data_IF_357563104967
#
_entry.id   IF_357563104967
#
_cell.length_a   1.000
_cell.length_b   1.000
_cell.length_c   1.000
_cell.angle_alpha   90.00
_cell.angle_beta   90.00
_cell.angle_gamma   90.00
#
_symmetry.space_group_name_H-M   'P 1'
#
loop_
_entity.id
_entity.type
_entity.pdbx_description
1 polymer ?
#
# COMPACT_ATOMS: atom_id res chain seq x y z
N UNK A 1 24.68 -0.25 6.19
CA UNK A 1 23.90 -1.70 6.28
C UNK A 1 24.22 -1.89 7.18
N UNK A 2 25.51 -2.70 8.00
CA UNK A 2 25.62 -4.05 9.07
C UNK A 2 25.60 -2.80 10.07
N UNK A 3 26.51 -1.09 9.97
CA UNK A 3 26.51 -0.08 11.04
C UNK A 3 25.56 0.60 11.78
N UNK A 4 24.00 0.51 10.45
CA UNK A 4 23.34 0.94 11.45
C UNK A 4 21.94 0.61 12.37
N UNK A 5 22.51 -1.31 11.99
CA UNK A 5 21.57 -1.55 13.34
C UNK A 5 22.37 -1.62 14.97
N UNK A 6 23.39 -1.80 14.65
CA UNK A 6 24.29 -1.30 16.28
C UNK A 6 24.25 -0.17 16.63
N UNK A 7 24.53 0.86 15.82
CA UNK A 7 23.88 2.36 16.42
C UNK A 7 22.44 2.22 16.99
N UNK A 8 21.57 1.91 16.15
CA UNK A 8 20.29 1.69 17.06
C UNK A 8 20.03 1.37 18.27
N UNK A 9 20.76 -0.14 18.18
CA UNK A 9 20.83 -1.06 19.88
C UNK A 9 21.41 -0.38 20.45
N UNK A 10 22.88 0.50 20.30
CA UNK A 10 23.45 1.56 21.20
C UNK A 10 22.81 2.46 21.73
N UNK A 11 21.58 2.69 21.07
CA UNK A 11 20.58 3.98 21.37
C UNK A 11 19.78 3.88 22.44
N UNK A 12 18.97 2.29 22.19
CA UNK A 12 17.98 2.06 22.71
C UNK A 12 18.80 1.52 24.07
N UNK A 13 19.82 1.10 24.05
CA UNK A 13 20.51 0.26 25.35
C UNK A 13 20.64 1.28 26.30
N UNK A 14 21.45 2.29 25.92
CA UNK A 14 22.02 3.65 26.87
C UNK A 14 20.47 4.57 27.44
N UNK A 15 19.42 4.62 26.81
CA UNK A 15 17.94 5.24 26.83
C UNK A 15 17.59 4.30 28.21
N UNK A 16 17.58 2.83 28.26
CA UNK A 16 17.22 1.97 29.44
C UNK A 16 18.16 2.16 30.42
N UNK A 17 19.32 2.05 30.32
CA UNK A 17 20.45 2.67 31.50
C UNK A 17 20.09 3.70 31.87
N UNK A 18 19.91 4.93 31.16
CA UNK A 18 19.54 6.08 31.45
C UNK A 18 17.97 6.38 32.64
N UNK A 19 16.74 5.01 32.47
CA UNK A 19 15.82 4.86 32.83
C UNK A 19 16.03 4.02 34.00
N UNK A 20 17.12 3.49 34.39
CA UNK A 20 17.40 2.72 35.58
C UNK A 20 18.03 3.74 36.26
N UNK A 21 18.74 4.52 36.24
CA UNK A 21 19.07 5.35 36.78
C UNK A 21 18.07 6.57 37.47
N UNK A 22 16.68 6.20 36.90
CA UNK A 22 15.87 7.28 37.23
C UNK A 22 14.77 6.25 38.09
N UNK A 23 14.90 5.15 38.62
CA UNK A 23 13.64 4.14 38.94
C UNK A 23 12.36 4.35 38.05
N UNK A 24 12.93 4.24 36.52
CA UNK A 24 11.44 4.19 35.73
C UNK A 24 11.47 2.34 35.35
N UNK A 25 10.12 1.72 35.16
CA UNK A 25 10.57 0.11 34.76
C UNK A 25 11.27 0.13 33.26
N UNK A 26 11.78 -0.69 33.12
CA UNK A 26 12.51 -1.53 32.32
C UNK A 26 12.03 -1.13 30.73
N UNK A 27 12.98 -0.63 29.53
CA UNK A 27 12.31 -0.94 28.11
C UNK A 27 12.41 -2.42 27.83
N UNK A 28 11.17 -2.62 27.23
CA UNK A 28 11.35 -4.03 26.12
C UNK A 28 12.29 -3.72 24.81
N UNK A 29 13.50 -4.04 25.14
CA UNK A 29 14.53 -3.50 24.49
C UNK A 29 13.85 -3.87 22.53
N UNK A 30 13.73 -5.03 22.88
CA UNK A 30 13.44 -5.42 21.56
C UNK A 30 12.62 -5.00 20.75
N UNK A 31 11.26 -4.64 21.12
CA UNK A 31 10.09 -3.97 20.89
C UNK A 31 10.39 -2.63 20.37
N UNK A 32 11.37 -1.73 21.25
CA UNK A 32 11.63 -0.80 20.83
C UNK A 32 12.91 -0.49 19.89
N UNK A 33 13.70 -1.30 19.67
CA UNK A 33 14.67 -1.30 18.58
C UNK A 33 13.83 -1.69 17.49
N UNK A 34 12.96 -2.53 17.38
CA UNK A 34 12.05 -2.76 15.92
C UNK A 34 11.69 -1.22 15.69
N UNK A 35 10.39 -0.85 16.75
CA UNK A 35 10.09 0.75 16.42
C UNK A 35 10.64 1.56 16.45
N UNK A 36 12.50 1.45 16.39
CA UNK A 36 13.37 2.33 16.18
C UNK A 36 13.63 2.33 15.10
N UNK A 37 13.79 1.08 14.42
CA UNK A 37 13.71 0.50 13.00
C UNK A 37 12.50 1.12 12.05
N UNK A 38 11.66 0.64 13.08
CA UNK A 38 10.53 1.19 12.18
C UNK A 38 10.47 2.60 11.72
N UNK A 39 10.58 3.63 12.68
CA UNK A 39 10.79 4.59 12.58
C UNK A 39 11.82 5.15 11.63
N UNK A 40 12.78 4.77 11.27
CA UNK A 40 14.06 5.25 10.76
C UNK A 40 13.87 4.95 9.35
N UNK A 41 13.03 3.55 8.92
CA UNK A 41 12.52 3.04 7.79
C UNK A 41 11.94 3.89 7.05
N UNK A 42 11.01 4.54 7.87
CA UNK A 42 9.84 5.67 7.87
C UNK A 42 10.67 7.12 7.23
N UNK A 43 11.75 7.60 8.26
CA UNK A 43 12.29 8.60 8.07
C UNK A 43 13.47 8.73 6.85
N UNK A 44 14.25 7.54 6.67
CA UNK A 44 14.89 7.43 5.45
C UNK A 44 14.08 7.88 4.05
N UNK A 45 12.69 7.44 4.09
CA UNK A 45 11.46 7.66 2.80
C UNK A 45 11.30 8.93 3.29
N UNK A 46 11.50 10.09 4.00
CA UNK A 46 11.31 11.23 4.52
C UNK A 46 11.80 12.57 3.41
N UNK A 47 13.06 12.37 2.62
CA UNK A 47 13.61 12.77 2.09
C UNK A 47 13.66 13.25 0.16
N UNK A 48 12.95 12.30 0.22
CA UNK A 48 12.27 12.46 -1.54
C UNK A 48 11.29 11.39 -1.74
N UNK A 49 9.79 12.29 -1.77
CA UNK A 49 8.49 11.74 -1.87
C UNK A 49 8.53 10.93 -3.61
N UNK A 50 8.96 10.02 -3.76
CA UNK A 50 8.56 9.61 -5.27
C UNK A 50 7.04 8.84 -5.50
N UNK A 51 6.82 9.51 -6.83
CA UNK A 51 5.17 9.30 -6.97
C UNK A 51 5.15 7.71 -7.35
N UNK A 52 3.78 6.91 -6.78
CA UNK A 52 3.72 5.67 -7.29
C UNK A 52 2.25 5.34 -7.39
N UNK A 53 2.05 4.58 -8.06
CA UNK A 53 0.48 3.82 -8.02
C UNK A 53 0.62 2.44 -7.05
N UNK A 54 -0.76 2.39 -6.02
CA UNK A 54 -1.62 1.39 -5.63
C UNK A 54 -2.01 1.08 -6.21
N UNK A 55 -2.07 -0.80 -6.11
CA UNK A 55 -3.34 -1.11 -6.45
C UNK A 55 -4.79 -1.89 -5.59
N UNK A 56 -5.75 -0.97 -5.34
CA UNK A 56 -6.24 -1.34 -4.51
C UNK A 56 -7.37 -2.13 -4.68
N UNK A 57 -7.60 -3.27 -3.79
CA UNK A 57 -8.47 -4.78 -3.87
C UNK A 57 -9.46 -4.73 -2.88
N UNK A 58 -10.86 -5.67 -3.26
CA UNK A 58 -11.66 -6.13 -2.42
C UNK A 58 -11.19 -6.20 -0.80
N UNK A 59 -10.03 -6.77 -0.26
CA UNK A 59 -9.11 -6.99 0.76
C UNK A 59 -8.04 -5.84 1.17
N UNK A 60 -8.03 -5.06 2.00
CA UNK A 60 -7.29 -4.49 2.61
C UNK A 60 -6.01 -4.97 3.25
N UNK A 61 -6.36 -6.24 3.63
CA UNK A 61 -5.64 -7.27 4.15
C UNK A 61 -5.68 -8.73 3.39
N UNK A 62 -4.25 -9.06 3.59
CA UNK A 62 -4.62 -10.29 2.84
C UNK A 62 -4.98 -11.46 4.01
N UNK A 63 -5.24 -12.40 2.73
CA UNK A 63 -6.36 -13.63 3.39
C UNK A 63 -4.53 -14.40 4.23
N UNK A 64 -3.62 -14.35 3.43
CA UNK A 64 -2.43 -15.16 4.21
C UNK A 64 -1.57 -14.38 4.43
N UNK A 65 -1.60 -14.18 5.65
CA UNK A 65 -0.62 -12.93 6.06
C UNK A 65 1.03 -12.84 5.60
N UNK A 66 1.33 -14.46 6.68
CA UNK A 66 3.00 -14.87 6.21
C UNK A 66 3.13 -14.57 4.59
N UNK A 67 2.47 -15.41 3.84
CA UNK A 67 2.39 -16.02 2.39
C UNK A 67 2.76 -14.38 1.89
N UNK A 68 1.86 -13.44 1.87
CA UNK A 68 2.09 -12.17 1.44
C UNK A 68 3.43 -11.45 1.55
N UNK A 69 3.27 -11.39 3.08
CA UNK A 69 4.84 -11.16 3.49
C UNK A 69 6.10 -11.65 2.96
N UNK A 70 5.94 -12.94 2.52
CA UNK A 70 7.58 -13.39 1.94
C UNK A 70 7.26 -12.91 0.65
N UNK A 71 5.90 -13.28 -0.35
CA UNK A 71 6.24 -12.42 -1.56
C UNK A 71 6.72 -10.97 -1.43
N UNK A 72 6.50 -10.40 -0.77
CA UNK A 72 6.60 -8.63 -0.31
C UNK A 72 5.08 -8.19 -0.87
N UNK A 73 4.46 -7.48 0.31
CA UNK A 73 3.28 -6.55 -0.14
C UNK A 73 3.46 -5.54 -1.19
N UNK A 74 4.49 -5.15 -1.01
CA UNK A 74 4.62 -3.83 -1.73
C UNK A 74 5.17 -4.16 -3.72
N UNK A 75 5.43 -5.51 -3.35
CA UNK A 75 5.56 -6.04 -4.80
C UNK A 75 4.39 -6.27 -5.19
N UNK A 76 3.64 -6.61 -4.55
CA UNK A 76 2.16 -7.03 -4.75
C UNK A 76 1.05 -5.68 -5.59
N UNK A 77 1.43 -4.97 -4.62
CA UNK A 77 0.13 -3.84 -4.23
C UNK A 77 0.69 -2.49 -5.02
N UNK A 78 2.12 -1.90 -4.86
CA UNK A 78 2.47 -1.01 -5.78
C UNK A 78 3.14 -1.09 -7.16
N UNK A 79 3.10 -0.13 -8.05
CA UNK A 79 3.38 -0.36 -9.31
C UNK A 79 4.23 0.98 -9.52
N UNK A 80 5.25 0.75 -9.78
CA UNK A 80 6.28 2.16 -10.16
C UNK A 80 5.83 3.30 -11.12
N UNK A 81 6.12 4.37 -11.14
CA UNK A 81 5.72 4.95 -12.45
C UNK A 81 7.40 5.48 -12.99
N UNK A 82 7.26 5.98 -14.20
CA UNK A 82 8.63 6.33 -14.93
C UNK A 82 8.51 7.73 -14.82
N UNK A 83 8.82 8.56 -14.17
CA UNK A 83 8.98 10.09 -13.50
C UNK A 83 9.43 10.93 -14.82
N UNK A 84 9.89 10.58 -16.14
CA UNK A 84 11.08 10.90 -17.19
C UNK A 84 9.62 11.06 -17.50
N UNK A 85 8.74 10.49 -17.93
CA UNK A 85 7.64 10.50 -19.19
C UNK A 85 6.96 11.92 -18.78
N UNK A 86 6.70 12.55 -17.44
CA UNK A 86 5.70 13.47 -17.15
C UNK A 86 4.53 12.94 -15.91
N UNK A 87 4.33 13.65 -15.66
CA UNK A 87 2.62 12.79 -14.56
C UNK A 87 1.44 12.68 -15.37
N UNK A 88 1.31 13.62 -16.46
CA UNK A 88 0.41 13.31 -17.40
C UNK A 88 0.30 11.80 -17.61
N UNK A 89 0.92 10.96 -18.10
CA UNK A 89 1.51 9.79 -18.40
C UNK A 89 0.77 8.51 -17.05
N UNK A 90 1.39 9.10 -15.68
CA UNK A 90 1.21 8.38 -14.72
C UNK A 90 -0.30 6.97 -14.69
N UNK A 91 -1.38 7.56 -15.32
CA UNK A 91 -2.65 6.94 -15.25
C UNK A 91 -2.72 6.02 -16.28
N UNK A 92 -2.03 5.86 -17.40
CA UNK A 92 -1.41 5.27 -18.53
C UNK A 92 -0.49 4.19 -17.99
N UNK A 93 0.46 4.70 -17.13
CA UNK A 93 0.99 3.59 -16.74
C UNK A 93 0.71 3.07 -15.66
N UNK A 94 -0.32 3.22 -14.76
CA UNK A 94 -0.43 2.80 -13.53
C UNK A 94 -1.40 1.85 -13.98
N UNK A 95 -2.67 1.74 -14.88
CA UNK A 95 -3.26 1.60 -15.67
C UNK A 95 -2.55 -0.36 -16.40
N UNK A 96 -1.15 0.49 -17.00
CA UNK A 96 -0.65 -0.68 -18.24
C UNK A 96 0.44 -1.95 -17.53
N UNK A 97 0.61 -1.18 -16.06
CA UNK A 97 1.24 -1.80 -14.93
C UNK A 97 0.43 -2.91 -14.15
N UNK A 98 -0.72 -2.71 -13.81
CA UNK A 98 -1.84 -3.45 -13.15
C UNK A 98 -1.87 -4.65 -14.65
N UNK A 99 -1.88 -4.31 -15.51
CA UNK A 99 -2.51 -5.15 -16.57
C UNK A 99 -1.24 -6.31 -16.29
N UNK A 100 -0.51 -5.86 -16.33
CA UNK A 100 1.29 -6.35 -16.62
C UNK A 100 0.94 -7.32 -15.41
N UNK A 101 0.73 -7.10 -14.25
CA UNK A 101 0.67 -7.22 -12.88
C UNK A 101 -0.21 -8.76 -12.73
N UNK A 102 -0.93 -8.11 -13.52
CA UNK A 102 -2.29 -9.24 -13.33
C UNK A 102 -1.32 -10.39 -14.56
N UNK A 103 -0.77 -10.10 -15.64
CA UNK A 103 -0.72 -11.43 -16.82
C UNK A 103 0.34 -12.19 -15.68
N UNK A 104 1.41 -11.05 -15.33
CA UNK A 104 2.95 -11.70 -14.65
C UNK A 104 2.63 -12.70 -13.35
N UNK A 105 0.95 -12.44 -12.83
CA UNK A 105 0.77 -13.27 -11.73
C UNK A 105 -0.36 -14.24 -12.28
N UNK A 106 -0.59 -14.62 -13.39
CA UNK A 106 -1.83 -15.50 -13.58
C UNK A 106 -1.15 -16.89 -14.18
N UNK A 107 -0.32 -17.16 -13.28
CA UNK A 107 0.61 -18.72 -13.51
C UNK A 107 -0.88 -19.56 -12.31
N UNK A 108 -1.90 -19.88 -13.87
CA UNK A 108 -3.08 -20.43 -13.43
C UNK A 108 -4.18 -20.77 -12.55
N UNK A 109 -3.78 -20.23 -11.41
CA UNK A 109 -4.98 -20.02 -10.28
C UNK A 109 -5.30 -18.91 -9.80
N UNK A 110 -5.03 -18.07 -10.30
CA UNK A 110 -5.26 -16.26 -9.97
C UNK A 110 -6.24 -15.80 -10.42
N UNK A 111 -6.74 -16.02 -11.51
CA UNK A 111 -8.04 -15.71 -12.67
C UNK A 111 -7.98 -14.12 -12.55
N UNK A 112 -6.89 -13.10 -12.60
CA UNK A 112 -7.22 -11.84 -12.84
C UNK A 112 -6.90 -10.79 -11.04
N UNK A 113 -6.74 -12.13 -10.12
CA UNK A 113 -6.89 -11.84 -8.82
C UNK A 113 -5.59 -11.42 -8.21
N UNK A 114 -5.07 -10.20 -7.74
CA UNK A 114 -3.97 -10.44 -6.71
C UNK A 114 -3.67 -11.09 -5.93
N UNK A 115 -2.88 -11.84 -5.71
CA UNK A 115 -2.72 -13.36 -4.64
C UNK A 115 -3.46 -12.86 -3.25
N UNK A 116 -3.75 -13.60 -2.20
CA UNK A 116 -4.51 -12.97 -1.23
C UNK A 116 -5.20 -12.04 -0.32
N UNK A 117 -5.20 -10.56 -1.72
CA UNK A 117 -5.88 -9.68 -2.12
C UNK A 117 -7.07 -9.76 -2.05
N UNK A 118 -7.12 -10.63 -3.42
CA UNK A 118 -8.66 -10.70 -4.70
C UNK A 118 -8.53 -9.65 -5.84
N UNK A 119 -9.53 -9.30 -6.32
CA UNK A 119 -9.69 -8.58 -7.46
C UNK A 119 -9.26 -7.51 -7.08
N UNK A 120 -8.40 -6.20 -8.31
CA UNK A 120 -8.79 -4.81 -8.26
C UNK A 120 -9.70 -4.35 -8.21
N UNK A 121 -10.17 -3.57 -7.31
CA UNK A 121 -11.01 -2.42 -7.41
C UNK A 121 -10.97 -0.99 -7.77
N UNK A 122 -10.00 -0.28 -7.59
CA UNK A 122 -9.21 1.09 -8.34
C UNK A 122 -7.85 1.30 -8.38
N UNK A 123 -7.57 1.90 -8.70
CA UNK A 123 -5.98 2.53 -8.75
C UNK A 123 -5.48 3.89 -7.43
N UNK A 124 -4.64 4.02 -7.24
CA UNK A 124 -4.67 5.45 -6.35
C UNK A 124 -3.33 5.89 -6.91
N UNK A 125 -3.18 6.51 -7.43
CA UNK A 125 -1.92 7.52 -7.65
C UNK A 125 -1.48 8.50 -6.81
N UNK A 126 -0.70 7.94 -6.07
CA UNK A 126 0.05 9.07 -5.21
C UNK A 126 1.16 9.90 -5.75
N UNK A 127 0.91 11.25 -5.54
CA UNK A 127 2.00 12.16 -6.54
C UNK A 127 2.92 13.05 -5.38
N UNK A 128 2.24 13.16 -4.10
CA UNK A 128 2.78 13.54 -3.00
C UNK A 128 2.61 12.68 -1.89
N UNK A 129 3.09 13.14 -0.26
CA UNK A 129 2.93 12.96 0.86
C UNK A 129 1.49 13.32 1.54
N UNK A 130 0.76 14.56 0.45
CA UNK A 130 -0.30 15.16 0.57
C UNK A 130 -1.19 14.89 -0.26
N UNK A 131 -1.27 14.66 -1.44
CA UNK A 131 -1.68 14.25 -2.56
C UNK A 131 -1.44 13.24 -3.20
N UNK A 132 -3.02 12.51 -3.31
CA UNK A 132 -3.31 11.22 -4.15
C UNK A 132 -4.63 11.18 -5.10
N UNK A 133 -4.68 10.61 -5.83
CA UNK A 133 -6.13 10.73 -6.74
C UNK A 133 -5.99 9.36 -7.09
N UNK A 134 -7.39 9.00 -7.02
CA UNK A 134 -8.10 7.53 -6.85
C UNK A 134 -8.71 7.81 -8.38
N UNK A 135 -8.77 6.60 -9.02
CA UNK A 135 -8.94 6.64 -10.32
C UNK A 135 -10.21 4.92 -10.34
N UNK A 136 -10.96 4.77 -11.33
CA UNK A 136 -11.64 3.33 -11.49
C UNK A 136 -10.71 2.76 -12.49
N UNK A 137 -11.05 1.39 -12.60
CA UNK A 137 -10.41 0.68 -13.33
C UNK A 137 -10.13 0.98 -15.14
N UNK A 138 -11.25 1.93 -15.31
CA UNK A 138 -11.18 2.77 -16.83
C UNK A 138 -9.94 3.82 -17.05
N UNK A 139 -9.28 4.28 -15.95
CA UNK A 139 -8.54 5.12 -15.33
C UNK A 139 -9.37 6.84 -15.32
N UNK A 140 -10.65 6.46 -15.34
CA UNK A 140 -11.49 7.27 -15.21
C UNK A 140 -11.22 8.27 -13.57
N UNK A 141 -11.25 9.53 -13.45
CA UNK A 141 -11.25 10.14 -12.23
C UNK A 141 -12.61 9.63 -11.39
N UNK A 142 -12.30 9.71 -10.23
CA UNK A 142 -13.60 9.37 -9.17
C UNK A 142 -13.29 10.19 -7.77
N UNK A 143 -11.92 10.55 -7.49
CA UNK A 143 -11.92 11.59 -6.37
C UNK A 143 -10.60 12.19 -6.01
N UNK A 144 -10.00 13.12 -5.54
CA UNK A 144 -8.54 13.31 -5.05
C UNK A 144 -8.67 12.68 -3.47
N UNK A 145 -8.04 12.34 -2.85
CA UNK A 145 -7.22 11.84 -1.24
C UNK A 145 -6.53 13.49 -0.80
N UNK A 146 -6.57 13.28 0.97
CA UNK A 146 -5.97 14.34 1.36
C UNK A 146 -4.45 13.97 1.77
N UNK A 147 -4.34 12.91 1.45
CA UNK A 147 -2.90 12.29 1.22
C UNK A 147 -2.52 11.04 0.63
N UNK A 148 -1.05 10.69 0.87
CA UNK A 148 -0.57 9.10 0.02
C UNK A 148 -1.54 8.39 0.47
N UNK A 149 -1.80 7.36 -0.29
CA UNK A 149 -1.99 6.27 0.51
C UNK A 149 -1.12 4.95 0.89
N UNK A 150 -1.03 4.50 1.96
CA UNK A 150 0.22 3.80 2.16
C UNK A 150 0.34 2.33 1.57
N UNK A 151 1.08 1.39 1.17
CA UNK A 151 1.02 0.48 0.28
C UNK A 151 0.29 -0.59 1.60
N UNK A 152 -0.85 -1.35 1.50
CA UNK A 152 -0.95 -2.08 2.48
C UNK A 152 -1.70 -1.97 3.77
N UNK A 153 -2.40 -0.67 3.45
CA UNK A 153 -3.16 -0.32 4.66
C UNK A 153 -4.71 -0.79 4.87
N UNK A 154 -5.07 -1.49 5.81
CA UNK A 154 -5.99 -2.65 6.13
C UNK A 154 -7.62 -1.69 6.38
N UNK A 155 -7.79 -0.91 6.41
CA UNK A 155 -8.91 0.04 7.28
C UNK A 155 -9.92 0.78 6.74
N UNK A 156 -9.48 1.70 5.75
CA UNK A 156 -9.97 2.69 5.56
C UNK A 156 -10.72 2.94 3.87
N UNK A 157 -10.01 2.42 3.43
CA UNK A 157 -10.43 2.25 1.86
C UNK A 157 -11.61 1.32 1.42
N UNK A 158 -12.14 0.32 2.42
CA UNK A 158 -13.34 -0.64 2.53
C UNK A 158 -14.32 0.25 2.91
N UNK A 159 -14.36 1.25 3.15
CA UNK A 159 -16.16 2.12 3.40
C UNK A 159 -16.08 2.74 2.10
N UNK A 160 -15.25 3.20 1.78
CA UNK A 160 -15.73 4.21 0.04
C UNK A 160 -15.35 2.94 -1.18
N UNK A 161 -14.78 1.69 -1.44
CA UNK A 161 -15.01 1.03 -2.43
C UNK A 161 -16.45 0.21 -2.27
N UNK A 162 -16.87 -0.12 -0.78
CA UNK A 162 -18.34 -0.52 -0.34
C UNK A 162 -19.23 0.57 -1.32
N UNK A 163 -19.23 1.70 -0.84
CA UNK A 163 -20.69 2.56 -1.44
C UNK A 163 -20.08 2.72 -2.79
N UNK A 164 -18.80 2.83 -3.62
CA UNK A 164 -18.82 3.23 -4.92
C UNK A 164 -19.43 1.37 -5.89
N UNK A 165 -18.98 0.29 -5.23
CA UNK A 165 -19.41 -0.52 -6.06
C UNK A 165 -20.58 -0.79 -6.01
N UNK A 166 -22.00 -0.78 -4.96
CA UNK A 166 -22.94 -0.31 -4.10
C UNK A 166 -23.78 0.55 -5.45
N UNK A 167 -23.21 1.79 -5.48
CA UNK A 167 -23.52 2.58 -6.81
C UNK A 167 -23.59 1.92 -7.97
N UNK A 168 -22.63 1.15 -8.57
CA UNK A 168 -22.50 0.73 -9.71
C UNK A 168 -23.78 -0.28 -10.12
N UNK A 169 -23.56 -1.16 -8.81
CA UNK A 169 -24.46 -2.37 -9.22
C UNK A 169 -25.84 -1.77 -8.76
N UNK A 170 -26.37 -0.62 -8.33
CA UNK A 170 -27.45 0.21 -8.33
C UNK A 170 -27.70 0.61 -9.96
N UNK A 171 -26.94 1.05 -10.47
CA UNK A 171 -27.12 1.35 -11.87
C UNK A 171 -27.17 0.66 -13.26
N UNK A 172 -26.95 -0.56 -13.23
CA UNK A 172 -27.68 -1.09 -13.74
C UNK A 172 -29.03 -2.35 -13.74
N UNK A 173 -29.92 -1.44 -14.06
CA UNK A 173 -31.37 -2.66 -13.90
C UNK A 173 -31.29 -3.39 -14.69
N UNK A 174 -31.11 -4.95 -14.57
CA UNK A 174 -31.39 -5.63 -15.59
C UNK A 174 -32.78 -5.65 -16.95
N UNK A 175 -32.42 -5.23 -17.95
CA UNK A 175 -32.87 -5.95 -18.84
C UNK A 175 -33.16 -7.32 -19.23
N UNK A 176 -32.91 -8.11 -18.63
CA UNK A 176 -33.65 -9.34 -19.01
C UNK A 176 -35.21 -9.63 -18.91
N UNK A 177 -35.16 -9.51 -20.91
CA UNK A 177 -36.76 -10.47 -21.36
C UNK A 177 -35.93 -11.15 -21.86
N UNK A 178 -36.14 -12.61 -21.37
CA UNK A 178 -36.54 -13.53 -22.21
C UNK A 178 -37.58 -14.20 -23.36
N UNK A 179 -37.29 -14.12 -24.31
CA UNK A 179 -38.49 -14.68 -25.19
C UNK A 179 -38.95 -16.01 -24.50
#
# INVERSE_FOLDING_TARGET
MMDDDAEVRRTVLARDELRRGSGLPRLDIEREIEKAQRQRTNQVDAETFIPHAIIVTERSSPTQINSAGWFGIGKLLRLRLDLIQGEDTFVQQAMNGLAKRIIDLDCVDWRGQIPWFGAPAFLVINYGEDHAIRYDLDGKYIETLEGALPTGYGAQTIHLAREHLSRKNAASPSNITIP
#
